data_IF_467646041769
#
_entry.id   IF_467646041769
#
_cell.length_a   1.000
_cell.length_b   1.000
_cell.length_c   1.000
_cell.angle_alpha   90.00
_cell.angle_beta   90.00
_cell.angle_gamma   90.00
#
_symmetry.space_group_name_H-M   'P 1'
#
loop_
_entity.id
_entity.type
_entity.pdbx_description
1 polymer ?
#
# COMPACT_ATOMS: atom_id res chain seq x y z
N UNK A 1 49.49 -54.56 -75.65
CA UNK A 1 49.26 -53.38 -76.50
C UNK A 1 48.44 -52.21 -75.62
N UNK A 2 49.17 -50.93 -76.23
CA UNK A 2 48.36 -49.78 -75.62
C UNK A 2 47.94 -49.73 -74.15
N UNK A 3 48.96 -48.69 -73.86
CA UNK A 3 48.81 -47.46 -72.80
C UNK A 3 47.74 -46.64 -72.95
N UNK A 4 47.48 -46.00 -72.06
CA UNK A 4 46.54 -44.62 -71.94
C UNK A 4 46.95 -44.02 -70.65
N UNK A 5 47.75 -42.84 -70.42
CA UNK A 5 48.25 -41.56 -69.91
C UNK A 5 46.54 -41.51 -68.61
N UNK A 6 47.44 -41.46 -67.57
CA UNK A 6 46.76 -40.65 -66.46
C UNK A 6 46.85 -39.14 -66.48
N UNK A 7 46.27 -38.00 -66.59
CA UNK A 7 46.54 -36.32 -66.67
C UNK A 7 45.63 -36.37 -65.19
N UNK A 8 46.63 -35.96 -64.13
CA UNK A 8 46.46 -35.00 -63.10
C UNK A 8 45.82 -33.24 -63.47
N UNK A 9 44.75 -33.31 -63.09
CA UNK A 9 44.08 -31.74 -62.86
C UNK A 9 44.21 -31.52 -61.25
N UNK A 10 44.85 -30.81 -60.91
CA UNK A 10 44.84 -30.02 -59.64
C UNK A 10 44.03 -29.32 -59.54
N UNK A 11 42.93 -29.32 -58.25
CA UNK A 11 42.25 -28.43 -57.93
C UNK A 11 41.95 -27.48 -56.86
N UNK A 12 43.02 -26.53 -56.96
CA UNK A 12 43.10 -25.59 -56.06
C UNK A 12 42.04 -24.73 -54.99
N UNK A 13 41.94 -25.30 -54.23
CA UNK A 13 40.66 -24.97 -53.21
C UNK A 13 41.29 -23.45 -52.49
N UNK A 14 40.53 -22.85 -52.94
CA UNK A 14 40.36 -21.05 -52.23
C UNK A 14 39.64 -21.05 -51.21
N UNK A 15 40.29 -20.95 -50.08
CA UNK A 15 39.76 -20.81 -48.71
C UNK A 15 39.31 -19.40 -48.52
N UNK A 16 38.01 -18.94 -48.22
CA UNK A 16 37.38 -17.71 -48.27
C UNK A 16 37.17 -17.80 -46.83
N UNK A 17 38.39 -16.87 -46.12
CA UNK A 17 38.13 -16.60 -44.61
C UNK A 17 36.96 -15.67 -44.81
N UNK A 18 35.81 -15.99 -44.24
CA UNK A 18 34.28 -14.68 -44.14
C UNK A 18 34.91 -14.02 -42.70
N UNK A 19 35.30 -13.20 -42.53
CA UNK A 19 35.85 -12.33 -41.06
C UNK A 19 34.24 -11.15 -40.90
N UNK A 20 33.47 -11.93 -40.12
CA UNK A 20 32.00 -11.67 -39.39
C UNK A 20 32.67 -10.56 -38.44
N UNK A 21 32.74 -9.24 -39.00
CA UNK A 21 32.95 -8.31 -38.03
C UNK A 21 31.53 -7.82 -37.52
N UNK A 22 31.51 -8.46 -35.89
CA UNK A 22 30.59 -8.11 -34.85
C UNK A 22 30.60 -7.00 -34.81
N UNK A 23 29.77 -5.74 -35.54
CA UNK A 23 29.49 -4.62 -34.49
C UNK A 23 29.40 -4.89 -33.75
N UNK A 24 30.15 -4.56 -32.40
CA UNK A 24 29.78 -4.26 -30.79
C UNK A 24 29.35 -2.83 -31.19
N UNK A 25 28.16 -2.45 -31.70
CA UNK A 25 27.55 -0.77 -31.56
C UNK A 25 28.01 -0.41 -29.48
N UNK A 26 28.60 0.50 -29.42
CA UNK A 26 28.63 0.68 -27.61
C UNK A 26 27.39 0.90 -27.68
N UNK A 27 27.31 0.26 -26.73
CA UNK A 27 25.92 0.73 -25.61
C UNK A 27 25.82 2.05 -25.30
N UNK A 28 25.52 3.61 -25.88
CA UNK A 28 25.30 4.45 -25.27
C UNK A 28 25.62 4.64 -23.94
N UNK A 29 26.63 5.34 -23.43
CA UNK A 29 26.64 5.30 -22.04
C UNK A 29 25.27 6.41 -22.06
N UNK A 30 24.56 5.93 -21.38
CA UNK A 30 23.49 6.82 -20.52
C UNK A 30 24.05 7.67 -20.02
N UNK A 31 23.84 9.08 -20.07
CA UNK A 31 24.52 10.20 -18.96
C UNK A 31 23.60 9.67 -17.83
N UNK A 32 24.63 9.47 -16.49
CA UNK A 32 24.11 9.30 -15.36
C UNK A 32 23.29 10.70 -15.06
N UNK A 33 21.92 10.82 -14.27
CA UNK A 33 21.63 11.83 -13.75
C UNK A 33 22.16 12.95 -13.06
N UNK A 34 22.43 14.06 -13.05
CA UNK A 34 22.64 15.22 -12.66
C UNK A 34 21.38 16.01 -12.06
N UNK A 35 21.94 17.12 -11.11
CA UNK A 35 21.19 17.62 -10.60
C UNK A 35 20.32 17.70 -9.53
N UNK A 36 19.36 17.94 -8.78
CA UNK A 36 18.24 17.80 -8.17
C UNK A 36 17.60 16.51 -8.35
N UNK A 37 16.75 15.98 -6.91
CA UNK A 37 15.94 15.10 -7.24
C UNK A 37 15.17 15.45 -5.95
N UNK A 38 14.08 15.91 -6.57
CA UNK A 38 13.10 15.85 -5.61
C UNK A 38 11.47 15.39 -5.46
N UNK A 39 11.64 14.40 -3.98
CA UNK A 39 11.04 13.25 -3.84
C UNK A 39 9.79 13.51 -2.54
N UNK A 40 8.70 13.39 -3.15
CA UNK A 40 7.17 13.23 -2.37
C UNK A 40 6.72 13.00 -1.67
N UNK A 41 6.66 12.77 -0.28
CA UNK A 41 6.10 11.43 0.31
C UNK A 41 5.43 11.68 1.64
N UNK A 42 4.90 10.90 2.22
CA UNK A 42 4.38 11.15 3.64
C UNK A 42 5.32 10.31 5.06
N UNK A 43 5.96 9.42 4.28
CA UNK A 43 6.52 8.24 5.34
C UNK A 43 7.47 9.04 6.25
N UNK A 44 7.59 9.74 7.42
CA UNK A 44 7.96 10.60 8.54
C UNK A 44 8.15 9.86 9.64
N UNK A 45 8.87 10.49 10.67
CA UNK A 45 8.81 9.83 12.08
C UNK A 45 9.11 8.30 11.90
N UNK A 46 8.70 7.42 12.21
CA UNK A 46 9.26 6.32 12.44
C UNK A 46 8.76 5.20 11.86
N UNK A 47 8.30 5.81 10.23
CA UNK A 47 8.49 5.47 8.58
C UNK A 47 9.69 5.85 7.78
N UNK A 48 10.23 7.32 8.67
CA UNK A 48 11.33 8.24 7.51
C UNK A 48 12.29 7.02 7.76
N UNK A 49 12.86 6.17 8.64
CA UNK A 49 14.51 5.52 8.92
C UNK A 49 13.96 4.26 7.32
N UNK A 50 12.94 3.65 6.53
CA UNK A 50 12.71 2.88 5.39
C UNK A 50 12.90 4.07 4.20
N UNK A 51 12.36 5.17 4.36
CA UNK A 51 13.01 6.06 3.28
C UNK A 51 14.08 5.97 3.02
N UNK A 52 14.52 7.38 3.77
CA UNK A 52 15.97 7.46 4.37
C UNK A 52 17.02 6.43 3.45
N UNK A 53 17.26 4.99 3.93
CA UNK A 53 17.88 4.00 3.45
C UNK A 53 17.70 3.58 1.99
N UNK A 54 16.22 3.82 1.68
CA UNK A 54 16.09 3.99 0.08
C UNK A 54 16.77 4.87 -0.57
N UNK A 55 16.76 6.21 -0.11
CA UNK A 55 17.43 7.29 -0.26
C UNK A 55 18.97 7.30 -0.04
N UNK A 56 19.67 6.73 0.59
CA UNK A 56 21.11 6.24 1.06
C UNK A 56 20.89 5.13 -0.16
N UNK A 57 20.23 4.45 -0.67
CA UNK A 57 20.95 3.29 -1.62
C UNK A 57 20.49 4.06 -3.06
N UNK A 58 20.04 5.10 -3.56
CA UNK A 58 19.92 5.61 -4.48
C UNK A 58 21.24 6.56 -4.72
N UNK A 59 21.50 7.14 -3.61
CA UNK A 59 22.50 8.26 -3.60
C UNK A 59 24.51 7.75 -3.98
N UNK A 60 24.25 6.39 -3.22
CA UNK A 60 24.96 5.36 -3.74
C UNK A 60 25.30 5.12 -4.81
N UNK A 61 24.06 4.92 -5.70
CA UNK A 61 24.60 4.59 -6.93
C UNK A 61 24.29 5.71 -8.42
N UNK A 62 24.00 7.20 -7.52
CA UNK A 62 23.48 8.37 -8.21
C UNK A 62 24.87 9.47 -7.46
N UNK A 63 25.75 9.48 -7.15
CA UNK A 63 26.39 10.25 -6.25
C UNK A 63 26.26 11.96 -7.02
N UNK A 64 25.64 11.95 -8.35
CA UNK A 64 25.90 13.48 -8.68
C UNK A 64 24.47 14.25 -8.71
N UNK A 65 23.41 13.26 -7.82
CA UNK A 65 22.14 13.64 -7.95
C UNK A 65 22.27 14.18 -6.75
N UNK A 66 21.73 15.62 -5.78
CA UNK A 66 21.49 15.79 -5.03
C UNK A 66 19.56 15.70 -4.62
N UNK A 67 19.80 15.03 -3.34
CA UNK A 67 17.78 14.32 -3.24
C UNK A 67 17.58 15.45 -1.98
N UNK A 68 16.18 15.99 -2.74
CA UNK A 68 15.16 16.91 -1.82
C UNK A 68 13.81 15.71 -1.30
N UNK A 69 14.58 15.86 0.07
CA UNK A 69 13.51 14.83 0.67
C UNK A 69 12.29 16.00 0.99
N UNK A 70 11.26 16.05 0.34
CA UNK A 70 10.56 17.00 0.24
C UNK A 70 8.60 16.23 0.60
N UNK A 71 9.78 15.32 2.12
CA UNK A 71 8.23 14.87 2.76
C UNK A 71 6.72 15.50 3.77
N UNK A 72 6.53 15.71 3.60
CA UNK A 72 5.02 16.14 4.08
C UNK A 72 4.66 15.65 5.88
N UNK A 73 5.44 16.35 6.65
CA UNK A 73 4.85 15.52 7.80
C UNK A 73 3.11 15.61 8.65
N UNK A 74 2.52 15.13 9.20
CA UNK A 74 1.68 15.01 10.50
C UNK A 74 0.47 14.68 9.43
N UNK A 75 -0.94 14.05 10.15
CA UNK A 75 -2.13 13.66 9.51
C UNK A 75 -1.93 12.26 8.83
N UNK A 76 -1.19 11.63 8.78
CA UNK A 76 -1.06 9.87 8.37
C UNK A 76 -1.18 10.07 6.41
N UNK A 77 -0.21 11.55 6.03
CA UNK A 77 -0.44 11.63 4.57
C UNK A 77 -1.85 12.49 4.02
N UNK A 78 -2.90 13.19 5.04
CA UNK A 78 -3.76 13.86 4.62
C UNK A 78 -3.40 15.13 4.02
N UNK A 79 -2.53 15.62 4.97
CA UNK A 79 -1.58 16.59 4.71
C UNK A 79 -0.97 16.81 3.46
N UNK A 80 -0.31 16.09 3.25
CA UNK A 80 0.57 15.59 2.41
C UNK A 80 -0.11 15.73 0.71
N UNK A 81 -1.00 14.79 0.98
CA UNK A 81 -1.91 14.70 -0.39
C UNK A 81 -2.72 16.40 -0.65
N UNK A 82 -2.82 17.12 0.01
CA UNK A 82 -4.01 18.51 0.13
C UNK A 82 -2.29 19.30 -0.47
N UNK A 83 -1.22 19.46 -0.06
CA UNK A 83 0.08 20.31 -0.55
C UNK A 83 0.62 19.37 -2.14
N UNK A 84 -0.08 18.12 -2.17
CA UNK A 84 0.48 17.65 -3.65
C UNK A 84 -0.67 17.84 -4.55
N UNK A 85 -1.71 17.57 -3.81
CA UNK A 85 -3.00 18.48 -5.32
C UNK A 85 -2.75 19.58 -5.46
N UNK A 86 -2.11 20.61 -4.34
CA UNK A 86 -2.10 22.31 -4.65
C UNK A 86 -0.90 22.50 -5.93
N UNK A 87 -0.24 21.42 -5.68
CA UNK A 87 1.26 22.05 -6.60
C UNK A 87 0.91 20.99 -8.08
N UNK A 88 0.45 20.32 -7.58
CA UNK A 88 -0.22 19.68 -9.60
C UNK A 88 -1.17 20.04 -9.97
N UNK A 89 -1.57 20.80 -9.71
CA UNK A 89 -2.88 21.76 -9.99
C UNK A 89 -2.15 23.55 -10.23
N UNK A 90 -1.24 23.67 -9.61
CA UNK A 90 -0.61 25.03 -9.92
C UNK A 90 0.22 24.61 -11.35
N UNK A 91 0.91 23.61 -11.35
CA UNK A 91 1.94 22.88 -12.47
C UNK A 91 3.26 23.22 -11.96
N UNK A 92 3.22 23.29 -10.71
CA UNK A 92 4.50 22.23 -10.37
C UNK A 92 5.18 21.22 -9.13
N UNK A 93 4.81 20.54 -10.24
CA UNK A 93 4.84 18.64 -9.49
C UNK A 93 6.39 18.46 -9.28
N UNK A 94 6.08 17.94 -8.07
CA UNK A 94 7.46 17.22 -7.77
C UNK A 94 8.17 16.03 -8.77
N UNK A 95 9.59 15.65 -8.79
CA UNK A 95 9.84 15.01 -9.64
C UNK A 95 9.29 13.57 -9.42
N UNK A 96 9.23 13.25 -8.20
CA UNK A 96 8.31 12.04 -7.96
C UNK A 96 7.85 12.15 -6.30
N UNK A 97 6.80 11.13 -6.32
CA UNK A 97 5.47 10.79 -5.21
C UNK A 97 4.97 9.75 -5.04
N UNK A 98 5.00 9.80 -3.86
CA UNK A 98 4.23 8.70 -3.54
C UNK A 98 2.53 8.76 -3.54
N UNK A 99 1.97 7.78 -4.12
CA UNK A 99 0.46 7.72 -3.69
C UNK A 99 0.37 5.98 -4.28
N UNK A 100 -1.16 5.70 -3.47
CA UNK A 100 -1.51 4.42 -3.37
C UNK A 100 -1.96 3.74 -4.78
N UNK A 101 -1.54 2.40 -5.00
CA UNK A 101 -2.17 1.73 -6.09
C UNK A 101 -3.52 1.60 -6.09
N UNK A 102 -3.90 2.11 -6.96
CA UNK A 102 -5.33 1.59 -7.39
C UNK A 102 -6.24 2.96 -7.88
N UNK A 103 -7.49 3.45 -7.10
CA UNK A 103 -7.93 4.74 -7.58
C UNK A 103 -7.50 5.47 -7.31
N UNK A 104 -6.89 5.65 -6.20
CA UNK A 104 -6.15 6.84 -5.76
C UNK A 104 -5.33 7.35 -6.76
N UNK A 105 -4.39 6.61 -7.40
CA UNK A 105 -3.61 6.46 -8.67
C UNK A 105 -4.31 6.91 -10.15
N UNK A 106 -5.33 5.80 -10.33
CA UNK A 106 -5.86 5.65 -11.84
C UNK A 106 -7.49 6.71 -12.12
N UNK A 107 -7.86 6.40 -10.85
CA UNK A 107 -8.68 7.37 -10.38
C UNK A 107 -9.13 9.16 -10.35
N UNK A 108 -7.93 9.17 -10.10
CA UNK A 108 -7.84 10.85 -9.61
C UNK A 108 -6.33 11.61 -10.60
N UNK A 109 -4.69 10.62 -10.18
CA UNK A 109 -4.23 11.25 -11.07
C UNK A 109 -3.90 11.05 -13.08
N UNK A 110 -4.30 9.49 -13.21
CA UNK A 110 -4.04 9.05 -14.66
C UNK A 110 -5.32 9.57 -15.45
N UNK A 111 -6.35 9.62 -14.62
CA UNK A 111 -7.68 9.90 -14.94
C UNK A 111 -7.58 11.90 -15.83
N UNK A 112 -7.09 12.22 -14.67
CA UNK A 112 -6.89 13.98 -15.18
C UNK A 112 -5.39 14.47 -15.74
N UNK A 113 -4.90 13.39 -16.38
CA UNK A 113 -3.50 13.21 -17.30
C UNK A 113 -2.59 14.30 -16.97
N UNK A 114 -2.03 13.57 -15.36
CA UNK A 114 -1.48 14.11 -14.47
C UNK A 114 -0.10 13.40 -14.37
N UNK A 115 0.05 12.14 -15.19
CA UNK A 115 1.25 11.01 -15.47
C UNK A 115 1.41 10.72 -16.25
N UNK A 116 3.21 10.62 -16.09
CA UNK A 116 3.88 10.01 -17.27
C UNK A 116 3.40 8.19 -17.24
N UNK A 117 3.47 7.83 -18.55
CA UNK A 117 3.91 6.62 -19.09
C UNK A 117 4.84 5.55 -18.46
N UNK A 118 4.99 4.79 -17.63
CA UNK A 118 5.96 3.93 -17.40
C UNK A 118 6.51 2.61 -17.82
N UNK A 119 5.66 2.27 -18.97
CA UNK A 119 5.29 0.52 -19.45
C UNK A 119 6.92 0.84 -20.34
N UNK A 120 7.61 1.19 -21.04
CA UNK A 120 8.79 1.41 -21.53
C UNK A 120 10.12 1.07 -20.16
N UNK A 121 9.65 1.84 -18.84
CA UNK A 121 10.57 1.35 -17.67
C UNK A 121 10.25 -0.46 -17.28
N UNK A 122 9.32 -0.76 -17.02
CA UNK A 122 8.55 -1.48 -16.82
C UNK A 122 9.19 -2.74 -17.74
N UNK A 123 8.76 -2.70 -18.80
CA UNK A 123 9.76 -3.31 -20.04
C UNK A 123 10.92 -3.40 -20.34
N UNK A 124 12.00 -2.75 -20.08
CA UNK A 124 13.51 -2.27 -19.69
C UNK A 124 13.78 -2.96 -18.70
N UNK A 125 13.29 -3.33 -17.69
CA UNK A 125 13.66 -4.01 -15.73
C UNK A 125 13.32 -5.33 -15.79
N UNK A 126 12.47 -5.62 -16.88
CA UNK A 126 11.65 -6.96 -16.67
C UNK A 126 10.63 -7.02 -15.61
N UNK A 127 10.44 -5.83 -14.89
CA UNK A 127 9.39 -5.67 -13.91
C UNK A 127 8.12 -6.81 -14.33
N UNK A 128 7.22 -6.42 -15.64
CA UNK A 128 5.92 -6.98 -15.69
C UNK A 128 5.96 -8.46 -14.96
N UNK A 129 6.84 -9.21 -14.63
CA UNK A 129 7.24 -11.10 -14.36
C UNK A 129 7.25 -10.93 -12.94
N UNK A 130 8.45 -9.71 -12.74
CA UNK A 130 8.48 -9.54 -11.30
C UNK A 130 7.79 -9.17 -9.84
N UNK A 131 6.41 -8.19 -10.44
CA UNK A 131 5.10 -7.69 -10.00
C UNK A 131 4.13 -9.23 -9.76
N UNK A 132 3.31 -9.06 -8.92
CA UNK A 132 1.96 -9.72 -9.35
C UNK A 132 1.28 -9.01 -10.31
N UNK A 133 0.92 -10.05 -10.72
CA UNK A 133 -0.21 -9.79 -12.30
C UNK A 133 -1.62 -9.04 -11.37
N UNK A 134 -2.17 -9.12 -10.45
CA UNK A 134 -3.24 -7.79 -10.07
C UNK A 134 -2.58 -6.86 -9.18
N UNK A 135 -1.56 -6.75 -9.09
CA UNK A 135 -0.51 -5.00 -8.85
C UNK A 135 -0.88 -4.70 -9.84
N UNK A 136 0.24 -5.29 -10.92
CA UNK A 136 0.14 -4.48 -12.11
C UNK A 136 -1.34 -4.07 -12.80
N UNK A 137 -2.46 -4.56 -12.61
CA UNK A 137 -3.62 -3.83 -13.14
C UNK A 137 -4.31 -2.79 -12.30
N UNK A 138 -3.94 -2.83 -11.12
CA UNK A 138 -4.23 -1.69 -9.97
C UNK A 138 -3.50 -0.12 -10.01
N UNK A 139 -1.84 -0.48 -10.83
CA UNK A 139 -1.14 0.41 -11.59
C UNK A 139 -0.88 0.71 -12.85
N UNK A 140 -1.51 0.03 -13.49
CA UNK A 140 -1.91 0.18 -14.95
C UNK A 140 -3.45 0.57 -15.59
N UNK A 141 -3.89 0.85 -16.75
CA UNK A 141 -4.89 0.95 -17.71
C UNK A 141 -4.38 0.18 -18.82
N UNK A 142 -5.11 0.67 -19.94
CA UNK A 142 -5.24 0.17 -21.26
C UNK A 142 -3.99 0.91 -21.97
N UNK A 143 -3.66 2.00 -21.31
CA UNK A 143 -2.57 3.05 -21.86
C UNK A 143 -1.63 3.43 -21.51
N UNK A 144 -1.35 2.55 -20.56
CA UNK A 144 -0.16 2.04 -20.04
C UNK A 144 0.27 2.09 -18.19
N UNK A 145 1.53 2.25 -18.18
CA UNK A 145 1.54 1.89 -16.82
C UNK A 145 2.11 3.00 -15.83
N UNK A 146 1.40 3.51 -14.55
CA UNK A 146 1.36 4.50 -13.87
C UNK A 146 2.40 4.79 -12.72
N UNK A 147 2.69 4.13 -11.93
CA UNK A 147 3.60 3.81 -11.09
C UNK A 147 4.37 2.81 -10.72
N UNK A 148 5.54 2.92 -10.08
CA UNK A 148 6.53 2.07 -9.18
C UNK A 148 6.08 1.60 -8.09
N UNK A 149 5.09 0.37 -7.89
CA UNK A 149 5.46 -0.66 -6.08
C UNK A 149 6.22 -0.30 -5.75
N UNK A 150 6.13 -0.13 -4.33
CA UNK A 150 7.01 -0.18 -3.27
C UNK A 150 7.02 -1.67 -2.35
N UNK A 151 5.52 -1.49 -1.92
CA UNK A 151 5.02 -2.64 -0.82
C UNK A 151 3.61 -2.96 -0.96
N UNK A 152 3.50 -3.62 -0.39
CA UNK A 152 2.20 -4.26 0.09
C UNK A 152 1.82 -4.32 1.80
N UNK A 153 0.97 -3.34 1.88
CA UNK A 153 0.37 -3.71 3.32
C UNK A 153 -0.94 -4.37 3.68
N UNK A 154 -1.41 -4.83 4.78
CA UNK A 154 -2.25 -5.40 5.14
C UNK A 154 -3.19 -4.36 6.12
N UNK A 155 -4.28 -3.90 6.01
CA UNK A 155 -5.30 -2.61 6.41
C UNK A 155 -5.80 -3.82 7.74
N UNK A 156 -6.40 -5.01 7.41
CA UNK A 156 -7.54 -5.33 8.27
C UNK A 156 -7.20 -6.68 9.32
N UNK A 157 -5.98 -5.85 10.39
CA UNK A 157 -5.34 -6.31 11.54
C UNK A 157 -5.81 -5.93 12.83
N UNK A 158 -5.88 -6.99 13.47
CA UNK A 158 -6.37 -6.51 14.87
C UNK A 158 -4.88 -6.71 15.87
N UNK A 159 -4.30 -5.60 16.59
CA UNK A 159 -3.36 -5.93 17.50
C UNK A 159 -3.94 -5.97 18.75
N UNK A 160 -3.12 -6.60 19.66
CA UNK A 160 -3.37 -6.65 20.59
C UNK A 160 -2.01 -6.70 21.63
N UNK A 161 -1.49 -7.15 23.12
CA UNK A 161 -0.57 -7.52 24.14
C UNK A 161 -0.52 -8.80 24.26
N UNK A 162 -0.44 -9.97 24.39
CA UNK A 162 -0.80 -11.43 24.69
C UNK A 162 -0.74 -11.43 26.54
N UNK A 163 0.21 -10.52 27.08
CA UNK A 163 0.09 -10.57 28.63
C UNK A 163 -0.75 -9.53 29.53
N UNK A 164 -1.32 -9.10 28.45
CA UNK A 164 -2.29 -8.22 29.01
C UNK A 164 -3.65 -9.16 28.89
N UNK A 165 -4.13 -9.65 27.79
CA UNK A 165 -5.05 -10.35 27.62
C UNK A 165 -5.00 -11.49 28.93
N UNK A 166 -4.45 -11.96 29.00
CA UNK A 166 -3.64 -12.91 30.10
C UNK A 166 -4.22 -12.52 31.53
N UNK A 167 -4.16 -11.21 31.65
CA UNK A 167 -4.28 -10.66 32.87
C UNK A 167 -5.76 -10.36 33.28
N UNK A 168 -6.58 -10.06 31.79
CA UNK A 168 -7.92 -9.75 31.85
C UNK A 168 -9.07 -10.86 31.69
N UNK A 169 -8.00 -12.24 31.80
CA UNK A 169 -8.86 -13.31 31.55
C UNK A 169 -9.70 -13.51 30.19
N UNK A 170 -9.20 -13.06 28.65
CA UNK A 170 -9.43 -13.06 27.70
C UNK A 170 -8.72 -13.21 26.78
N UNK A 171 -9.31 -14.10 25.54
CA UNK A 171 -8.85 -14.19 24.21
C UNK A 171 -8.91 -12.94 22.99
N UNK A 172 -8.25 -12.96 22.10
CA UNK A 172 -8.47 -12.47 21.03
C UNK A 172 -9.87 -12.75 20.07
N UNK A 173 -10.45 -11.52 19.89
CA UNK A 173 -11.58 -12.28 19.29
C UNK A 173 -11.63 -12.41 17.42
N UNK A 174 -12.17 -13.72 17.21
CA UNK A 174 -12.03 -13.82 15.67
C UNK A 174 -12.74 -13.34 15.01
N UNK A 175 -14.48 -12.88 15.57
CA UNK A 175 -15.85 -12.54 15.23
C UNK A 175 -16.37 -11.09 16.27
N UNK A 176 -17.01 -10.31 15.21
CA UNK A 176 -17.67 -9.48 15.97
C UNK A 176 -18.31 -9.87 17.58
N UNK A 177 -19.69 -10.88 17.30
CA UNK A 177 -19.75 -11.30 18.26
C UNK A 177 -19.14 -11.65 19.47
N UNK A 178 -18.59 -12.25 19.40
CA UNK A 178 -17.03 -13.01 20.47
C UNK A 178 -16.70 -11.46 20.74
N UNK A 179 -16.09 -10.45 20.04
CA UNK A 179 -16.03 -9.11 20.73
C UNK A 179 -16.90 -8.41 21.64
N UNK A 180 -18.74 -8.52 21.11
CA UNK A 180 -19.23 -7.96 21.91
C UNK A 180 -19.24 -8.79 23.36
N UNK A 181 -19.13 -10.13 23.46
CA UNK A 181 -19.38 -10.64 24.74
C UNK A 181 -17.81 -10.72 25.44
N UNK A 182 -16.93 -9.95 24.79
CA UNK A 182 -15.67 -10.01 26.13
C UNK A 182 -15.27 -8.39 26.35
N UNK A 183 -15.91 -7.57 25.29
CA UNK A 183 -15.74 -6.02 25.79
C UNK A 183 -16.93 -5.72 26.72
N UNK A 184 -17.64 -5.98 27.79
CA UNK A 184 -18.32 -5.67 29.02
C UNK A 184 -17.66 -6.24 29.84
N UNK A 185 -16.97 -7.38 29.88
CA UNK A 185 -15.75 -8.18 30.91
C UNK A 185 -14.48 -6.82 31.09
N UNK A 186 -14.11 -6.53 29.80
CA UNK A 186 -12.84 -5.40 29.95
C UNK A 186 -13.19 -4.12 30.50
N UNK A 187 -13.81 -3.83 29.96
CA UNK A 187 -15.10 -1.96 30.89
C UNK A 187 -15.38 -2.18 32.05
N UNK A 188 -15.54 -3.58 32.59
CA UNK A 188 -15.97 -3.75 34.07
C UNK A 188 -14.51 -3.68 34.68
N UNK A 189 -13.52 -4.50 34.33
CA UNK A 189 -11.75 -3.97 34.37
C UNK A 189 -10.96 -2.46 34.30
N UNK A 190 -11.74 -1.80 34.12
CA UNK A 190 -11.67 -0.04 33.65
C UNK A 190 -10.57 -0.41 32.64
N UNK A 191 -10.60 -1.12 31.44
CA UNK A 191 -10.02 -1.21 30.46
C UNK A 191 -11.09 -0.77 29.03
N UNK A 192 -10.57 -0.32 27.72
CA UNK A 192 -11.51 0.12 27.13
C UNK A 192 -11.01 -0.81 25.66
N UNK A 193 -12.33 -1.51 25.68
CA UNK A 193 -12.14 -2.75 24.34
C UNK A 193 -11.84 -2.81 23.53
N UNK A 194 -11.36 -1.54 22.63
CA UNK A 194 -11.08 -0.93 21.40
C UNK A 194 -10.67 0.51 21.50
N UNK A 195 -9.45 0.56 21.38
CA UNK A 195 -8.77 1.84 21.09
C UNK A 195 -8.58 2.59 19.58
N UNK A 196 -9.28 3.21 19.45
CA UNK A 196 -9.27 4.35 18.00
C UNK A 196 -8.90 5.80 18.05
N UNK A 197 -8.47 6.49 17.09
CA UNK A 197 -8.05 7.59 17.05
C UNK A 197 -8.82 8.34 15.78
N UNK A 198 -8.28 9.65 15.47
CA UNK A 198 -8.95 10.05 14.21
C UNK A 198 -9.77 10.10 13.47
N UNK A 199 -10.47 10.81 12.67
CA UNK A 199 -11.31 10.26 11.81
C UNK A 199 -11.22 9.54 10.27
N UNK A 200 -9.25 9.75 9.95
CA UNK A 200 -9.91 8.25 8.95
C UNK A 200 -9.26 6.82 9.59
N UNK A 201 -8.93 6.71 10.81
CA UNK A 201 -8.85 5.35 11.25
C UNK A 201 -9.74 4.76 11.80
N UNK A 202 -11.59 5.44 12.16
CA UNK A 202 -12.71 5.74 11.92
C UNK A 202 -13.01 5.05 10.59
N UNK A 203 -12.67 5.33 9.54
CA UNK A 203 -13.11 4.86 8.20
C UNK A 203 -11.91 3.34 7.88
N UNK A 204 -10.90 3.02 8.59
CA UNK A 204 -10.66 2.25 8.89
C UNK A 204 -11.06 1.12 9.62
N UNK A 205 -11.28 0.89 10.08
CA UNK A 205 -12.71 0.45 11.42
C UNK A 205 -13.12 0.13 10.37
N UNK A 206 -14.38 1.23 10.47
CA UNK A 206 -15.62 0.96 9.09
C UNK A 206 -15.43 0.14 8.08
N UNK A 207 -14.37 0.12 7.19
CA UNK A 207 -14.04 -1.06 5.93
C UNK A 207 -13.72 -2.57 6.96
N UNK A 208 -13.16 -2.78 7.87
CA UNK A 208 -12.98 -3.98 8.26
C UNK A 208 -13.84 -4.29 9.06
N UNK A 209 -14.98 -3.63 9.55
CA UNK A 209 -16.61 -4.16 9.80
C UNK A 209 -17.23 -4.48 8.49
N UNK A 210 -17.24 -3.56 7.66
CA UNK A 210 -17.72 -3.81 6.15
C UNK A 210 -17.29 -5.42 6.06
N UNK A 211 -16.44 -5.61 5.49
CA UNK A 211 -16.00 -6.48 5.01
C UNK A 211 -16.12 -7.89 5.31
N UNK A 212 -15.79 -7.87 7.27
CA UNK A 212 -16.74 -9.02 7.97
C UNK A 212 -18.13 -8.97 7.60
N UNK A 213 -19.42 -8.24 7.61
CA UNK A 213 -20.02 -7.87 7.07
C UNK A 213 -21.14 -8.62 6.17
N UNK A 214 -20.24 -8.07 5.24
CA UNK A 214 -20.69 -8.60 3.70
C UNK A 214 -19.77 -9.71 2.88
N UNK A 215 -18.85 -9.70 3.35
CA UNK A 215 -17.81 -10.56 3.06
C UNK A 215 -17.21 -10.27 1.47
N UNK A 216 -16.02 -10.97 1.08
CA UNK A 216 -15.09 -10.22 -0.13
C UNK A 216 -16.09 -9.95 -1.37
N UNK A 217 -16.91 -10.81 -1.56
CA UNK A 217 -17.72 -10.97 -2.76
C UNK A 217 -18.93 -9.65 -3.39
N UNK A 218 -19.59 -9.42 -1.69
CA UNK A 218 -20.03 -8.33 -1.95
C UNK A 218 -19.15 -6.65 -1.51
N UNK A 219 -18.40 -6.82 -0.96
CA UNK A 219 -17.44 -6.32 -0.67
C UNK A 219 -17.07 -5.39 -1.96
N UNK A 220 -16.42 -6.12 -2.95
CA UNK A 220 -16.16 -6.19 -4.54
C UNK A 220 -17.00 -5.82 -5.22
N UNK A 221 -18.47 -6.17 -4.71
CA UNK A 221 -19.50 -5.92 -6.11
C UNK A 221 -20.01 -3.93 -5.71
N UNK A 222 -20.09 -3.55 -4.11
CA UNK A 222 -20.20 -2.83 -3.45
C UNK A 222 -19.30 -1.41 -4.20
N UNK A 223 -17.73 -1.85 -4.40
CA UNK A 223 -17.51 -0.79 -5.56
C UNK A 223 -17.68 -0.79 -6.78
N UNK A 224 -18.31 -1.84 -7.33
CA UNK A 224 -18.48 -2.21 -9.01
C UNK A 224 -20.13 -1.41 -9.48
N UNK A 225 -20.69 -0.71 -8.29
CA UNK A 225 -21.84 -0.69 -8.29
C UNK A 225 -22.85 -1.45 -8.32
N UNK A 226 -22.61 -2.80 -8.04
CA UNK A 226 -23.47 -3.71 -8.19
C UNK A 226 -24.40 -4.41 -6.56
N UNK A 227 -24.00 -3.37 -5.80
CA UNK A 227 -25.02 -3.64 -4.22
C UNK A 227 -25.24 -2.26 -4.30
N UNK A 228 -27.11 -2.37 -3.64
CA UNK A 228 -27.12 -0.83 -3.19
C UNK A 228 -26.86 -0.65 -1.92
N UNK A 229 -26.06 0.69 -1.59
CA UNK A 229 -25.69 1.06 -0.57
C UNK A 229 -26.48 1.33 0.44
N UNK A 230 -28.22 1.04 0.47
CA UNK A 230 -29.39 1.62 1.12
C UNK A 230 -29.91 0.48 1.87
N UNK A 231 -28.96 -1.08 1.26
CA UNK A 231 -29.82 -2.28 1.65
C UNK A 231 -29.50 -2.38 2.76
N UNK A 232 -30.34 -3.44 3.12
CA UNK A 232 -30.24 -4.36 4.69
C UNK A 232 -28.77 -4.50 5.05
N UNK A 233 -28.01 -5.29 4.35
CA UNK A 233 -26.67 -5.57 4.37
C UNK A 233 -25.85 -4.23 4.93
N UNK A 234 -26.22 -3.29 4.28
CA UNK A 234 -25.02 -2.01 4.50
C UNK A 234 -25.74 -1.36 5.67
N UNK A 235 -26.76 -1.04 6.25
CA UNK A 235 -27.37 -1.19 7.06
C UNK A 235 -26.85 -1.54 8.59
N UNK A 236 -26.62 -3.01 8.25
CA UNK A 236 -26.05 -3.76 9.11
C UNK A 236 -24.62 -3.63 9.28
N UNK A 237 -24.02 -2.98 8.25
CA UNK A 237 -22.43 -2.57 8.99
C UNK A 237 -22.38 -1.26 9.37
N UNK A 238 -23.23 -0.61 9.33
CA UNK A 238 -23.22 0.32 10.29
C UNK A 238 -23.86 0.70 11.46
N UNK A 239 -24.69 -0.46 11.71
CA UNK A 239 -24.97 -1.06 12.96
C UNK A 239 -23.99 -1.34 13.59
N UNK A 240 -23.37 -2.30 13.14
CA UNK A 240 -22.23 -3.26 14.04
C UNK A 240 -21.07 -2.40 14.19
N UNK A 241 -21.20 -1.21 13.24
CA UNK A 241 -19.83 -0.28 13.64
C UNK A 241 -20.58 0.61 14.46
N UNK A 242 -21.91 1.07 14.85
CA UNK A 242 -22.31 1.89 15.77
C UNK A 242 -21.65 1.42 17.02
N UNK A 243 -22.08 -0.43 17.28
CA UNK A 243 -22.33 -1.26 18.50
C UNK A 243 -20.80 -1.03 18.81
N UNK A 244 -19.92 -0.86 18.19
CA UNK A 244 -18.42 -1.76 18.52
C UNK A 244 -17.94 0.21 19.03
N UNK A 245 -18.57 0.85 18.26
CA UNK A 245 -18.06 2.24 18.55
C UNK A 245 -18.44 2.99 20.34
N UNK A 246 -19.42 2.23 20.53
CA UNK A 246 -19.86 2.04 22.45
C UNK A 246 -18.84 1.72 23.56
N UNK A 247 -17.77 0.97 22.97
CA UNK A 247 -16.57 0.50 23.49
C UNK A 247 -15.02 0.78 22.94
N UNK A 248 -15.12 2.02 22.64
CA UNK A 248 -14.40 2.87 21.88
C UNK A 248 -13.71 3.70 22.94
N UNK A 249 -12.40 4.57 23.27
CA UNK A 249 -11.95 5.60 23.94
C UNK A 249 -12.59 6.79 23.67
N UNK A 250 -13.23 7.89 24.52
CA UNK A 250 -13.90 8.96 24.43
C UNK A 250 -12.70 10.01 23.52
N UNK A 251 -11.88 10.12 23.88
CA UNK A 251 -10.72 11.20 23.22
C UNK A 251 -10.38 10.52 22.12
N UNK A 252 -10.64 9.65 20.89
CA UNK A 252 -10.20 9.22 19.67
C UNK A 252 -10.00 10.42 18.83
N UNK A 253 -10.54 10.87 18.43
CA UNK A 253 -10.37 12.49 17.86
C UNK A 253 -9.75 13.30 18.16
N UNK A 254 -8.95 13.27 19.43
CA UNK A 254 -7.60 14.01 19.17
C UNK A 254 -6.22 13.10 19.63
N UNK A 255 -6.25 12.02 19.06
CA UNK A 255 -5.35 11.05 19.43
C UNK A 255 -4.88 11.16 17.74
N UNK A 256 -3.41 10.48 17.38
CA UNK A 256 -2.66 10.40 16.81
C UNK A 256 -2.92 8.44 16.50
N UNK A 257 -3.07 7.91 15.25
CA UNK A 257 -2.40 6.56 15.74
C UNK A 257 -1.90 5.91 15.95
N UNK A 258 -0.58 6.26 16.40
CA UNK A 258 0.45 5.43 17.66
C UNK A 258 0.17 5.65 18.59
N UNK A 259 -0.59 7.11 19.18
CA UNK A 259 -0.82 7.16 20.67
C UNK A 259 -2.44 5.81 21.04
N UNK A 260 -3.07 5.11 20.07
CA UNK A 260 -4.10 4.54 20.08
C UNK A 260 -3.32 2.94 20.14
N UNK A 261 -2.14 2.84 19.76
CA UNK A 261 -1.37 1.68 19.74
C UNK A 261 -0.41 1.43 21.15
N UNK A 262 -0.57 2.87 21.69
CA UNK A 262 0.15 2.94 22.80
C UNK A 262 -0.90 2.97 23.97
N UNK A 263 -2.02 3.13 24.02
CA UNK A 263 -3.10 2.45 24.30
C UNK A 263 -2.99 1.36 24.57
N UNK A 264 -3.07 0.13 24.10
CA UNK A 264 -2.67 -1.15 23.64
C UNK A 264 -1.68 -2.01 24.56
N UNK A 265 -0.83 -0.92 24.00
CA UNK A 265 0.85 -2.02 24.71
C UNK A 265 0.90 -1.06 26.34
N UNK A 266 0.53 -0.02 26.92
CA UNK A 266 0.13 0.24 28.29
C UNK A 266 -1.35 -0.36 29.35
N UNK A 267 -1.73 -1.45 28.09
CA UNK A 267 -2.73 -1.75 28.89
C UNK A 267 -4.07 -0.78 29.24
N UNK A 268 -4.18 0.14 28.74
CA UNK A 268 -5.26 1.21 28.89
C UNK A 268 -6.58 0.69 27.73
N UNK A 269 -6.11 0.44 26.62
CA UNK A 269 -7.06 -0.70 25.85
C UNK A 269 -6.57 -2.33 25.70
N UNK A 270 -7.17 -3.17 25.11
CA UNK A 270 -7.48 -4.10 25.18
C UNK A 270 -6.91 -4.22 23.50
N UNK A 271 -7.53 -3.85 22.73
CA UNK A 271 -7.03 -4.13 20.86
C UNK A 271 -7.29 -2.51 20.18
N UNK A 272 -6.16 -2.60 19.00
CA UNK A 272 -6.59 -1.57 18.12
C UNK A 272 -6.77 -2.55 16.43
N UNK A 273 -7.73 -1.84 15.73
CA UNK A 273 -7.65 -1.87 14.29
C UNK A 273 -6.97 -1.23 13.55
N UNK A 274 -6.01 -1.80 12.92
CA UNK A 274 -5.09 -0.92 12.34
C UNK A 274 -4.14 -1.49 11.40
N UNK A 275 -3.48 -0.87 9.95
CA UNK A 275 -2.44 -1.84 9.48
C UNK A 275 -1.08 -2.34 9.77
N UNK A 276 -0.42 -3.11 8.88
CA UNK A 276 1.24 -3.33 9.68
C UNK A 276 1.79 -2.20 9.82
N UNK A 277 1.86 -1.30 9.39
CA UNK A 277 2.32 -0.13 9.72
C UNK A 277 2.86 0.09 11.42
N UNK A 278 1.62 -0.50 12.18
CA UNK A 278 2.01 -0.66 13.66
C UNK A 278 2.70 -1.34 14.21
N UNK A 279 3.06 -2.51 13.46
CA UNK A 279 4.53 -3.70 13.86
C UNK A 279 5.69 -2.82 13.85
N UNK A 280 5.56 -1.88 12.55
CA UNK A 280 6.75 -1.19 12.06
C UNK A 280 7.39 -0.51 13.80
N UNK A 281 6.12 0.62 13.51
CA UNK A 281 5.79 1.06 14.75
C UNK A 281 6.38 0.37 16.34
N UNK A 282 5.28 -0.24 16.49
CA UNK A 282 5.67 -1.47 17.84
C UNK A 282 7.64 -1.82 17.95
N UNK A 283 7.67 -2.33 16.80
CA UNK A 283 9.61 -2.83 16.89
C UNK A 283 10.44 -1.90 16.50
N UNK A 284 10.24 -0.93 15.69
CA UNK A 284 11.10 -0.25 15.43
C UNK A 284 11.43 1.06 16.49
N UNK A 285 9.90 1.82 17.38
CA UNK A 285 9.82 2.71 17.89
C UNK A 285 10.08 2.36 19.41
N UNK A 286 9.00 1.38 19.55
CA UNK A 286 8.47 0.94 20.95
C UNK A 286 9.63 -0.03 21.31
N UNK A 287 10.63 -0.84 20.61
CA UNK A 287 11.69 -1.57 20.50
C UNK A 287 10.86 -2.81 21.44
N UNK A 288 9.80 -3.25 20.82
CA UNK A 288 9.12 -4.65 20.76
C UNK A 288 9.21 -5.90 19.89
N UNK A 289 8.66 -6.68 20.52
CA UNK A 289 9.36 -8.05 19.36
C UNK A 289 7.50 -9.04 19.05
N UNK A 290 7.39 -8.52 17.26
CA UNK A 290 6.52 -9.65 17.36
C UNK A 290 6.57 -11.35 17.58
N UNK A 291 5.06 -11.76 18.28
CA UNK A 291 4.89 -12.92 18.39
C UNK A 291 4.91 -12.89 20.09
N UNK A 292 5.99 -12.18 20.93
CA UNK A 292 6.15 -12.05 22.18
C UNK A 292 5.50 -11.57 23.27
N UNK A 293 6.17 -10.17 22.61
CA UNK A 293 5.31 -8.29 23.45
C UNK A 293 4.27 -8.04 22.66
N UNK A 294 4.29 -8.09 21.39
CA UNK A 294 2.64 -8.16 20.84
C UNK A 294 2.38 -9.02 19.92
N UNK A 295 0.79 -9.37 19.66
CA UNK A 295 0.45 -10.09 18.89
C UNK A 295 -0.82 -9.24 18.02
N UNK A 296 -0.83 -10.05 16.73
CA UNK A 296 -2.15 -9.84 15.85
C UNK A 296 -2.85 -11.25 15.41
N UNK A 297 -3.88 -10.77 14.64
CA UNK A 297 -5.03 -11.65 13.90
C UNK A 297 -5.47 -10.28 12.88
N UNK A 298 -6.14 -11.48 12.28
CA UNK A 298 -7.30 -10.82 11.19
C UNK A 298 -8.15 -9.99 11.77
N UNK A 299 -8.59 -8.82 11.38
CA UNK A 299 -9.79 -8.02 12.14
C UNK A 299 -11.06 -8.96 12.54
N UNK A 300 -11.72 -9.10 13.28
CA UNK A 300 -13.11 -9.85 13.76
C UNK A 300 -13.96 -10.00 12.32
N UNK A 301 -14.32 -11.20 11.98
CA UNK A 301 -15.17 -11.46 10.95
C UNK A 301 -14.48 -11.30 9.58
N UNK A 302 -13.01 -11.13 9.38
CA UNK A 302 -12.61 -11.04 8.09
C UNK A 302 -11.06 -12.66 7.48
N UNK A 303 -11.36 -13.70 9.09
CA UNK A 303 -10.28 -14.36 8.71
C UNK A 303 -10.32 -15.53 7.33
N UNK A 304 -8.87 -15.23 6.45
CA UNK A 304 -9.11 -15.61 5.30
C UNK A 304 -9.40 -14.69 4.12
N UNK A 305 -9.12 -13.71 4.85
CA UNK A 305 -9.12 -12.32 3.80
C UNK A 305 -8.15 -11.38 4.18
N UNK A 306 -7.51 -10.73 2.82
CA UNK A 306 -6.24 -9.81 3.39
C UNK A 306 -6.95 -8.83 2.84
N UNK A 307 -7.12 -7.56 3.52
CA UNK A 307 -7.35 -6.35 2.70
C UNK A 307 -5.58 -5.99 2.23
N UNK A 308 -5.95 -5.06 1.19
CA UNK A 308 -4.87 -4.69 0.74
C UNK A 308 -5.23 -3.47 0.59
N UNK A 309 -3.77 -2.98 0.47
CA UNK A 309 -3.17 -1.56 -0.14
C UNK A 309 -1.29 -1.47 -0.41
N UNK A 310 -1.01 -0.66 -1.35
CA UNK A 310 0.15 -0.76 -1.84
C UNK A 310 0.57 0.74 -2.06
N UNK A 311 1.87 0.92 -1.49
CA UNK A 311 1.87 2.45 -2.11
C UNK A 311 3.38 2.12 -3.26
N UNK A 312 2.77 3.27 -3.82
CA UNK A 312 3.81 3.21 -5.17
C UNK A 312 4.10 4.71 -5.11
N UNK A 313 5.39 4.55 -5.90
CA UNK A 313 5.72 6.46 -6.42
C UNK A 313 5.89 6.34 -7.72
N UNK A 314 5.09 7.68 -8.52
CA UNK A 314 4.64 7.96 -9.87
C UNK A 314 5.67 8.82 -10.20
N UNK A 315 5.64 9.15 -11.67
CA UNK A 315 6.40 10.08 -12.57
C UNK A 315 5.43 11.42 -12.67
N UNK A 316 5.33 12.29 -12.15
CA UNK A 316 3.96 13.25 -12.84
C UNK A 316 4.36 13.95 -14.41
N UNK A 317 3.62 14.51 -14.74
CA UNK A 317 3.73 15.40 -16.16
C UNK A 317 4.41 16.18 -15.70
N UNK A 318 5.42 16.83 -15.92
CA UNK A 318 6.25 17.92 -16.23
C UNK A 318 7.08 17.89 -14.61
N UNK A 319 7.86 16.44 -14.05
CA UNK A 319 8.55 16.45 -13.31
C UNK A 319 9.95 17.53 -13.96
N UNK A 320 9.91 18.26 -12.81
CA UNK A 320 11.47 19.55 -13.70
C UNK A 320 12.93 18.31 -13.70
N UNK A 321 13.27 17.42 -12.67
CA UNK A 321 14.19 16.53 -13.22
C UNK A 321 13.94 14.95 -13.26
N UNK A 322 13.36 14.72 -14.75
CA UNK A 322 12.88 13.89 -15.21
C UNK A 322 13.41 12.51 -15.52
N UNK A 323 15.27 12.67 -15.68
CA UNK A 323 16.01 12.14 -15.83
C UNK A 323 16.25 11.12 -14.13
N UNK A 324 16.27 12.16 -13.46
CA UNK A 324 16.78 11.88 -11.84
C UNK A 324 15.55 10.72 -11.24
N UNK A 325 13.99 11.50 -11.55
CA UNK A 325 12.97 10.75 -10.88
C UNK A 325 13.21 9.41 -11.66
N UNK A 326 13.56 9.11 -12.79
CA UNK A 326 13.37 7.81 -13.78
C UNK A 326 14.49 7.19 -13.01
N UNK A 327 15.93 7.05 -12.78
CA UNK A 327 16.77 6.87 -11.81
C UNK A 327 16.45 6.27 -10.33
N UNK A 328 15.47 6.99 -10.10
CA UNK A 328 14.87 7.13 -8.86
C UNK A 328 14.07 6.10 -8.86
N UNK A 329 13.21 5.87 -9.61
CA UNK A 329 12.04 4.95 -9.36
C UNK A 329 12.47 3.82 -10.66
N UNK A 330 13.74 3.60 -10.91
CA UNK A 330 14.80 2.43 -11.29
C UNK A 330 15.21 1.49 -10.15
N UNK A 331 15.71 2.42 -9.12
CA UNK A 331 16.79 1.82 -7.61
C UNK A 331 15.44 1.34 -6.91
N UNK A 332 14.03 2.41 -6.92
CA UNK A 332 12.67 1.94 -5.69
C UNK A 332 12.21 0.70 -6.34
N UNK A 333 12.02 0.24 -7.75
CA UNK A 333 11.45 -0.60 -8.30
C UNK A 333 12.61 -2.10 -8.10
N UNK A 334 13.91 -1.99 -8.18
CA UNK A 334 14.93 -3.07 -7.92
C UNK A 334 14.36 -3.61 -6.26
N UNK A 335 15.20 -5.02 -6.53
CA UNK A 335 15.00 -5.94 -5.99
C UNK A 335 15.69 -5.36 -4.69
N UNK A 336 16.58 -4.92 -4.77
CA UNK A 336 17.40 -4.36 -3.93
C UNK A 336 16.80 -3.08 -2.92
N UNK A 337 16.33 -2.41 -3.54
CA UNK A 337 15.52 -1.32 -3.23
C UNK A 337 14.42 -1.74 -2.67
N UNK A 338 13.59 -2.34 -2.63
CA UNK A 338 12.31 -3.03 -2.46
C UNK A 338 12.50 -4.17 -1.32
N UNK A 339 13.63 -4.61 -1.22
CA UNK A 339 14.44 -6.04 0.15
C UNK A 339 14.87 -4.49 1.76
N UNK A 340 15.85 -3.43 0.87
CA UNK A 340 16.18 -2.32 1.60
C UNK A 340 15.10 -1.57 2.02
N UNK A 341 13.77 -1.05 1.89
CA UNK A 341 12.62 -0.73 2.24
C UNK A 341 11.73 -1.45 3.08
N UNK A 342 11.12 -2.56 2.67
CA UNK A 342 10.36 -3.44 3.34
C UNK A 342 10.83 -4.56 4.48
N UNK A 343 12.09 -4.58 4.81
CA UNK A 343 12.66 -4.89 6.03
C UNK A 343 12.73 -3.99 6.95
N UNK A 344 12.60 -2.62 6.72
CA UNK A 344 12.52 -1.65 7.84
C UNK A 344 10.90 -1.55 7.63
N UNK A 345 10.26 -1.09 7.01
CA UNK A 345 9.27 -0.37 6.65
C UNK A 345 7.75 -1.12 7.90
N UNK A 346 8.27 -2.68 7.38
CA UNK A 346 7.32 -4.00 8.16
C UNK A 346 6.22 -4.38 7.52
N UNK A 347 5.63 -4.14 6.06
CA UNK A 347 5.14 -4.34 5.31
C UNK A 347 6.07 -5.35 4.49
N UNK A 348 5.16 -5.92 3.56
CA UNK A 348 5.43 -7.17 2.47
C UNK A 348 6.23 -6.24 1.28
N UNK A 349 7.33 -6.88 0.78
CA UNK A 349 7.51 -6.73 -1.04
C UNK A 349 6.41 -7.00 -1.62
N UNK A 350 6.50 -5.93 -2.71
CA UNK A 350 5.35 -5.91 -3.80
C UNK A 350 6.34 -7.33 -5.12
N UNK A 351 7.18 -7.26 -4.36
CA UNK A 351 7.87 -8.06 -5.64
C UNK A 351 8.16 -9.22 -5.51
N UNK A 352 7.82 -10.33 -6.14
CA UNK A 352 7.63 -12.06 -6.15
C UNK A 352 8.98 -12.55 -5.81
N UNK A 353 10.22 -12.06 -6.16
CA UNK A 353 11.50 -12.48 -6.13
C UNK A 353 12.30 -11.79 -4.87
N UNK A 354 11.42 -11.35 -4.04
CA UNK A 354 12.00 -10.96 -2.37
C UNK A 354 12.51 -12.24 -1.59
N UNK A 355 13.77 -11.28 -0.77
CA UNK A 355 14.68 -12.06 -0.02
C UNK A 355 13.72 -12.14 1.01
N UNK A 356 12.62 -12.88 1.34
CA UNK A 356 12.25 -13.22 2.72
C UNK A 356 12.74 -13.78 3.85
N UNK A 357 14.34 -13.63 4.38
CA UNK A 357 14.85 -14.45 4.91
C UNK A 357 15.43 -12.81 5.47
N UNK A 358 15.41 -11.44 5.31
CA UNK A 358 15.64 -10.40 5.65
C UNK A 358 14.30 -9.90 6.37
N UNK A 359 12.72 -10.67 6.32
CA UNK A 359 11.77 -9.93 7.19
C UNK A 359 11.72 -10.83 8.37
N UNK A 360 10.95 -9.87 9.63
CA UNK A 360 10.47 -10.44 10.31
C UNK A 360 9.44 -11.46 10.47
N UNK A 361 9.04 -11.88 11.76
CA UNK A 361 7.93 -12.61 12.09
C UNK A 361 6.52 -12.24 11.31
N UNK A 362 6.51 -11.15 11.85
CA UNK A 362 5.15 -10.83 11.23
C UNK A 362 5.01 -10.61 9.34
N UNK A 363 6.01 -10.10 9.18
CA UNK A 363 6.01 -10.08 7.58
C UNK A 363 6.50 -11.26 7.01
N UNK A 364 7.19 -12.40 7.63
CA UNK A 364 7.18 -13.81 7.18
C UNK A 364 5.61 -14.25 7.00
N UNK A 365 4.82 -14.03 8.27
CA UNK A 365 2.96 -14.22 8.12
C UNK A 365 2.28 -13.41 7.12
N UNK A 366 2.48 -11.92 6.66
CA UNK A 366 1.97 -11.51 5.90
C UNK A 366 2.09 -11.90 4.59
N UNK A 367 3.41 -12.11 3.95
CA UNK A 367 3.32 -12.50 3.06
C UNK A 367 3.02 -14.43 2.77
N UNK A 368 2.78 -15.23 3.82
CA UNK A 368 2.02 -16.24 3.50
C UNK A 368 0.69 -16.23 3.59
N UNK A 369 0.23 -14.94 4.02
CA UNK A 369 -1.46 -14.91 4.20
C UNK A 369 -1.65 -14.47 3.10
N UNK A 370 -0.39 -13.64 2.25
CA UNK A 370 -1.37 -12.84 0.80
C UNK A 370 -0.98 -13.73 -0.22
N UNK A 371 -0.58 -14.72 -0.22
CA UNK A 371 -0.48 -15.81 -0.89
C UNK A 371 -1.94 -16.77 -0.60
N UNK A 372 -2.65 -16.68 0.53
CA UNK A 372 -3.52 -17.38 0.30
C UNK A 372 -4.70 -17.26 0.98
N UNK A 373 -4.81 -16.01 1.43
CA UNK A 373 -6.39 -15.43 1.85
C UNK A 373 -6.94 -14.52 0.28
N UNK A 374 -8.20 -14.63 0.23
CA UNK A 374 -8.33 -13.68 -0.36
C UNK A 374 -8.33 -11.97 -0.35
N UNK A 375 -7.96 -11.83 -1.36
CA UNK A 375 -7.22 -10.17 -1.78
C UNK A 375 -8.86 -9.44 -1.89
N UNK A 376 -9.05 -8.41 -1.26
CA UNK A 376 -9.83 -7.26 -1.35
C UNK A 376 -9.05 -5.80 -1.03
N UNK A 377 -9.52 -4.96 -1.99
CA UNK A 377 -8.88 -3.88 -1.87
C UNK A 377 -8.94 -2.91 -0.55
N UNK A 378 -8.35 -2.23 -0.19
CA UNK A 378 -8.62 -0.94 0.96
C UNK A 378 -9.63 0.17 0.37
N UNK A 379 -10.83 0.96 1.28
CA UNK A 379 -10.92 1.95 0.82
C UNK A 379 -10.37 3.23 1.44
N UNK A 380 -10.22 3.07 2.83
CA UNK A 380 -9.71 4.06 3.72
C UNK A 380 -8.03 4.33 2.87
N UNK A 381 -7.47 3.75 1.93
CA UNK A 381 -6.20 3.91 1.17
C UNK A 381 -6.34 3.80 0.06
N UNK A 382 -7.64 4.21 -0.63
CA UNK A 382 -7.77 4.78 -1.91
C UNK A 382 -7.38 3.16 -3.27
N UNK A 383 -7.70 2.26 -2.65
CA UNK A 383 -7.36 1.14 -3.74
C UNK A 383 -8.98 1.12 -4.47
N UNK A 384 -9.56 0.79 -3.69
CA UNK A 384 -11.50 0.46 -4.77
C UNK A 384 -11.67 2.22 -4.88
N UNK A 385 -11.65 3.02 -4.09
CA UNK A 385 -12.23 4.17 -4.69
C UNK A 385 -11.05 5.39 -4.50
N UNK A 386 -11.92 6.87 -5.44
CA UNK A 386 -11.05 7.89 -6.01
C UNK A 386 -10.58 8.90 -4.75
N UNK A 387 -9.97 9.65 -4.51
CA UNK A 387 -9.42 10.64 -3.53
C UNK A 387 -11.06 11.62 -3.50
N UNK A 388 -11.71 12.10 -4.00
CA UNK A 388 -13.08 12.56 -4.56
C UNK A 388 -13.94 11.94 -3.66
N UNK A 389 -14.04 10.36 -3.87
CA UNK A 389 -14.58 9.60 -2.86
C UNK A 389 -14.36 9.54 -1.65
N UNK A 390 -13.37 9.21 -1.31
CA UNK A 390 -12.72 9.50 -0.02
C UNK A 390 -13.00 9.88 0.86
N UNK A 391 -12.62 11.64 0.27
CA UNK A 391 -13.00 13.21 0.91
C UNK A 391 -14.28 13.36 1.51
N UNK A 392 -15.45 12.61 0.51
CA UNK A 392 -16.77 12.76 0.52
C UNK A 392 -17.12 11.57 1.41
N UNK A 393 -16.56 10.17 1.73
CA UNK A 393 -16.61 9.16 2.70
C UNK A 393 -16.46 9.84 4.53
N UNK A 394 -14.89 11.14 4.14
CA UNK A 394 -14.70 11.36 5.29
C UNK A 394 -15.88 12.38 6.21
N UNK A 395 -16.69 13.09 5.54
CA UNK A 395 -17.99 13.83 5.92
C UNK A 395 -18.95 13.04 6.69
N UNK A 396 -19.30 12.22 5.61
CA UNK A 396 -20.50 11.14 6.19
C UNK A 396 -19.86 10.21 7.20
N UNK A 397 -18.14 10.27 7.53
CA UNK A 397 -18.34 9.05 9.02
C UNK A 397 -18.49 10.41 9.66
N UNK A 398 -17.83 11.33 9.52
CA UNK A 398 -18.12 12.71 10.67
C UNK A 398 -19.48 13.07 11.50
N UNK A 399 -20.35 13.18 10.46
CA UNK A 399 -21.22 13.01 10.09
C UNK A 399 -22.30 11.90 11.34
N UNK A 400 -22.13 10.83 10.70
CA UNK A 400 -22.34 9.09 11.67
C UNK A 400 -21.49 9.36 13.25
N UNK A 401 -20.69 9.60 13.13
CA UNK A 401 -19.83 9.61 14.51
C UNK A 401 -20.82 10.65 15.89
N UNK A 402 -21.33 11.65 15.06
CA UNK A 402 -22.34 12.62 15.33
C UNK A 402 -23.92 11.90 16.26
N UNK A 403 -24.50 11.60 14.73
CA UNK A 403 -25.60 11.88 14.82
C UNK A 403 -26.01 10.03 14.94
N UNK A 404 -25.05 8.73 15.18
CA UNK A 404 -25.28 7.70 15.48
C UNK A 404 -26.58 6.98 14.62
N UNK A 405 -26.74 7.55 13.58
CA UNK A 405 -27.65 6.51 12.54
C UNK A 405 -27.39 5.98 11.54
N UNK A 406 -27.83 4.80 11.45
CA UNK A 406 -27.63 3.73 10.30
C UNK A 406 -28.13 4.14 8.91
N UNK A 407 -28.89 4.41 8.78
CA UNK A 407 -30.13 4.81 7.59
C UNK A 407 -29.57 5.88 6.61
N UNK A 408 -29.40 7.01 7.54
CA UNK A 408 -28.83 8.00 7.36
C UNK A 408 -27.43 8.03 6.87
N UNK A 409 -26.80 7.12 7.40
CA UNK A 409 -25.07 6.72 7.04
C UNK A 409 -25.31 6.37 5.57
N UNK A 410 -26.08 5.07 5.59
CA UNK A 410 -26.28 4.39 3.86
C UNK A 410 -26.53 5.25 2.84
N UNK A 411 -27.89 5.94 3.42
CA UNK A 411 -28.51 7.03 2.18
C UNK A 411 -27.39 8.39 1.84
N UNK A 412 -26.29 8.88 2.81
CA UNK A 412 -25.67 9.58 2.47
C UNK A 412 -24.15 8.93 1.59
N UNK A 413 -23.95 7.47 1.91
CA UNK A 413 -23.19 6.60 1.24
C UNK A 413 -23.63 6.67 -0.22
N UNK A 414 -25.08 5.98 -0.59
CA UNK A 414 -25.54 5.84 -1.74
C UNK A 414 -25.14 7.72 -2.60
N UNK A 415 -25.67 8.72 -1.88
CA UNK A 415 -25.24 9.88 -2.52
C UNK A 415 -24.21 10.47 -3.05
N UNK A 416 -23.01 9.94 -2.21
CA UNK A 416 -21.55 9.89 -2.63
C UNK A 416 -21.29 8.78 -3.52
N UNK A 417 -21.45 7.88 -3.87
CA UNK A 417 -21.15 6.72 -4.39
C UNK A 417 -22.36 7.36 -6.07
N UNK A 418 -22.79 8.00 -6.07
CA UNK A 418 -23.55 8.37 -7.39
C UNK A 418 -22.91 9.53 -7.65
N UNK A 419 -22.40 10.81 -7.05
CA UNK A 419 -21.39 11.42 -7.24
C UNK A 419 -20.56 11.43 -8.04
N UNK A 420 -19.65 10.38 -7.47
CA UNK A 420 -18.34 9.92 -7.78
C UNK A 420 -18.30 8.85 -9.08
N UNK A 421 -19.45 8.43 -9.21
CA UNK A 421 -19.39 7.33 -10.69
C UNK A 421 -19.35 6.06 -10.26
N UNK A 422 -19.70 5.61 -8.94
CA UNK A 422 -19.38 3.91 -8.27
C UNK A 422 -20.28 3.74 -8.98
N UNK A 423 -22.05 4.64 -8.46
CA UNK A 423 -23.28 3.87 -8.91
C UNK A 423 -23.48 5.02 -10.33
N UNK A 424 -24.14 4.27 -11.27
CA UNK A 424 -24.56 4.87 -12.50
C UNK A 424 -26.07 5.26 -12.57
#
# INVERSE_FOLDING_TARGET
MRNDFFKCTALAATLGLLLFATFYSPIAAQDLPKGELEIFAWWSGDEGPALDALIKLFESRHPQVEVINATVTDGSGINAKTVLNTRMLGGNPPDSFQVHAGQELIGTWVRSERMEDLTALFQSQGWIEAFPSDLIQLIGTDDGIWSVPVNIHRSNLLWYVPANLKKWGVTPPTSWEAFFKIAPKLRAQGVKPLALATNWTASHLWESVALAVLGPDQWSALWKGNLDWTSEAMISVWQVFNGILEYTNDDAPSLSWQQAIDMVVNGQAAFNIMGDWAAAYMRTTLKLRPGRDFGWLASPGTGGQFMFLADSFGLPQGAPNRGAALAWLTVLGSREGSDTFNALNGSISARLDSDLSKYNAYSKTAARDFKRDRIVGSLAHGVVANEGFKNDFASVMAMFLKNRNPHKAAQAGETIAIKNGIIR
#
